data_IF_655695094772
#
_entry.id   IF_655695094772
#
_cell.length_a   1.000
_cell.length_b   1.000
_cell.length_c   1.000
_cell.angle_alpha   90.00
_cell.angle_beta   90.00
_cell.angle_gamma   90.00
#
_symmetry.space_group_name_H-M   'P 1'
#
loop_
_entity.id
_entity.type
_entity.pdbx_description
1 polymer ?
#
# COMPACT_ATOMS: atom_id res chain seq x y z
N UNK A 1 -4.54 -66.13 -40.19
CA UNK A 1 -4.55 -64.59 -40.06
C UNK A 1 -5.18 -63.52 -39.37
N UNK A 2 -4.73 -62.88 -37.93
CA UNK A 2 -5.78 -62.19 -37.22
C UNK A 2 -5.82 -61.35 -37.92
N UNK A 3 -7.11 -60.90 -38.37
CA UNK A 3 -7.61 -59.58 -38.43
C UNK A 3 -6.92 -58.87 -37.26
N UNK A 4 -6.22 -57.38 -37.14
CA UNK A 4 -5.72 -56.39 -36.45
C UNK A 4 -7.06 -55.95 -36.57
N UNK A 5 -7.79 -55.65 -35.44
CA UNK A 5 -8.59 -54.82 -34.88
C UNK A 5 -7.90 -53.35 -34.88
N UNK A 6 -8.09 -52.56 -36.33
CA UNK A 6 -7.85 -51.30 -35.20
C UNK A 6 -9.19 -50.45 -34.66
N UNK A 7 -8.82 -50.88 -33.48
CA UNK A 7 -9.54 -49.91 -32.47
C UNK A 7 -9.53 -48.22 -32.60
N UNK A 8 -10.37 -47.74 -33.21
CA UNK A 8 -10.51 -46.47 -33.43
C UNK A 8 -10.21 -45.79 -32.29
N UNK A 9 -9.45 -44.95 -31.89
CA UNK A 9 -8.98 -44.35 -30.67
C UNK A 9 -10.74 -43.41 -30.56
N UNK A 10 -11.54 -43.97 -29.74
CA UNK A 10 -13.09 -43.00 -29.55
C UNK A 10 -12.94 -41.42 -29.39
N UNK A 11 -13.36 -41.13 -30.52
CA UNK A 11 -13.02 -39.44 -30.67
C UNK A 11 -13.42 -38.86 -29.30
N UNK A 12 -14.81 -39.10 -28.70
CA UNK A 12 -15.45 -39.13 -27.72
C UNK A 12 -14.56 -39.12 -26.29
N UNK A 13 -13.76 -40.04 -26.15
CA UNK A 13 -12.88 -40.48 -25.04
C UNK A 13 -11.37 -39.27 -25.34
N UNK A 14 -10.95 -39.04 -26.57
CA UNK A 14 -9.99 -37.97 -27.05
C UNK A 14 -10.55 -36.39 -25.84
N UNK A 15 -11.51 -36.27 -26.62
CA UNK A 15 -12.27 -34.73 -25.98
C UNK A 15 -12.65 -34.76 -24.85
N UNK A 16 -13.42 -35.82 -24.45
CA UNK A 16 -13.39 -35.93 -22.54
C UNK A 16 -12.00 -35.36 -21.67
N UNK A 17 -10.83 -35.89 -22.31
CA UNK A 17 -9.56 -35.98 -21.87
C UNK A 17 -9.08 -34.63 -21.99
N UNK A 18 -8.92 -34.27 -23.46
CA UNK A 18 -8.56 -32.57 -23.48
C UNK A 18 -9.55 -31.48 -22.86
N UNK A 19 -10.66 -31.76 -22.54
CA UNK A 19 -11.49 -30.67 -21.75
C UNK A 19 -11.36 -30.69 -20.24
N UNK A 20 -10.90 -32.00 -19.92
CA UNK A 20 -10.63 -32.25 -18.01
C UNK A 20 -9.27 -31.42 -18.70
N UNK A 21 -8.23 -31.64 -19.13
CA UNK A 21 -6.95 -30.90 -19.45
C UNK A 21 -7.20 -29.30 -19.57
N UNK A 22 -8.05 -29.14 -20.31
CA UNK A 22 -8.06 -27.07 -20.19
C UNK A 22 -8.85 -26.66 -19.05
N UNK A 23 -9.82 -27.14 -18.36
CA UNK A 23 -10.19 -27.23 -17.05
C UNK A 23 -9.26 -27.31 -16.10
N UNK A 24 -8.31 -28.17 -15.93
CA UNK A 24 -7.07 -27.94 -15.04
C UNK A 24 -6.31 -26.93 -15.38
N UNK A 25 -6.03 -26.63 -16.45
CA UNK A 25 -5.03 -25.35 -16.40
C UNK A 25 -5.56 -23.83 -16.23
N UNK A 26 -7.08 -24.02 -16.96
CA UNK A 26 -7.61 -22.67 -16.14
C UNK A 26 -7.96 -22.64 -15.05
N UNK A 27 -8.24 -23.40 -14.05
CA UNK A 27 -8.01 -23.68 -12.66
C UNK A 27 -6.81 -22.96 -11.86
N UNK A 28 -5.57 -23.52 -12.71
CA UNK A 28 -4.48 -23.27 -12.14
C UNK A 28 -3.75 -21.88 -12.76
N UNK A 29 -4.51 -21.16 -14.07
CA UNK A 29 -4.46 -20.18 -14.54
C UNK A 29 -4.74 -18.98 -13.29
N UNK A 30 -6.22 -19.44 -13.08
CA UNK A 30 -6.87 -18.42 -11.90
C UNK A 30 -6.50 -19.16 -10.79
N UNK A 31 -5.74 -19.85 -10.47
CA UNK A 31 -5.37 -20.02 -8.82
C UNK A 31 -3.92 -18.64 -8.99
N UNK A 32 -2.88 -18.36 -9.91
CA UNK A 32 -1.94 -17.69 -9.60
C UNK A 32 -2.27 -16.56 -10.33
N UNK A 33 -3.54 -16.33 -10.81
CA UNK A 33 -4.05 -14.93 -10.84
C UNK A 33 -4.84 -14.72 -9.69
N UNK A 34 -5.37 -15.24 -8.99
CA UNK A 34 -6.04 -15.04 -7.42
C UNK A 34 -4.86 -14.32 -6.19
N UNK A 35 -3.47 -15.80 -6.47
CA UNK A 35 -2.61 -15.51 -5.94
C UNK A 35 -1.59 -14.23 -5.88
N UNK A 36 -1.63 -13.90 -6.92
CA UNK A 36 -0.95 -12.42 -7.51
C UNK A 36 -1.71 -10.98 -6.92
N UNK A 37 -2.83 -11.24 -7.19
CA UNK A 37 -3.73 -9.88 -6.59
C UNK A 37 -3.82 -10.13 -4.97
N UNK A 38 -3.50 -11.51 -4.62
CA UNK A 38 -4.12 -11.52 -2.82
C UNK A 38 -2.12 -10.54 -2.42
N UNK A 39 -1.32 -11.46 -3.12
CA UNK A 39 -0.12 -10.78 -2.56
C UNK A 39 -0.24 -9.23 -3.20
N UNK A 40 -0.21 -8.83 -3.67
CA UNK A 40 -0.42 -7.60 -4.23
C UNK A 40 -0.73 -6.44 -3.19
N UNK A 41 -2.28 -6.60 -2.67
CA UNK A 41 -3.08 -5.62 -1.85
C UNK A 41 -2.43 -5.94 -0.54
N UNK A 42 -1.56 -7.02 -0.64
CA UNK A 42 -1.30 -7.53 1.27
C UNK A 42 0.22 -6.46 1.14
N UNK A 43 1.26 -6.59 -0.30
CA UNK A 43 2.21 -5.23 -0.38
C UNK A 43 1.53 -4.04 -0.03
N UNK A 44 0.34 -3.59 -0.58
CA UNK A 44 -0.33 -2.19 -0.37
C UNK A 44 -0.60 -1.74 1.07
N UNK A 45 -1.50 -2.87 2.05
CA UNK A 45 -1.08 -2.93 3.35
C UNK A 45 0.32 -2.69 4.11
N UNK A 46 1.23 -4.12 4.04
CA UNK A 46 2.21 -3.78 4.50
C UNK A 46 3.31 -2.12 4.74
N UNK A 47 3.32 -1.71 3.37
CA UNK A 47 3.90 -0.45 3.07
C UNK A 47 3.02 0.51 3.50
N UNK A 48 1.83 0.73 3.23
CA UNK A 48 1.28 1.78 3.97
C UNK A 48 1.30 2.05 5.44
N UNK A 49 1.08 0.69 5.83
CA UNK A 49 1.46 0.72 7.80
C UNK A 49 3.08 1.16 7.91
N UNK A 50 3.65 0.69 6.98
CA UNK A 50 5.04 0.87 7.56
C UNK A 50 5.04 2.29 6.96
N UNK A 51 4.81 3.14 6.21
CA UNK A 51 4.24 4.80 6.00
C UNK A 51 3.77 5.30 7.29
N UNK A 52 2.79 4.91 8.14
CA UNK A 52 1.99 5.43 9.02
C UNK A 52 3.20 5.25 9.84
N UNK A 53 3.92 4.18 10.70
CA UNK A 53 4.78 4.51 11.68
C UNK A 53 5.87 5.09 11.31
N UNK A 54 6.26 5.41 10.30
CA UNK A 54 7.83 6.53 9.71
C UNK A 54 7.18 8.23 9.97
N UNK A 55 5.76 8.80 10.09
CA UNK A 55 5.14 9.39 9.98
C UNK A 55 4.65 9.72 11.82
N UNK A 56 4.39 8.60 12.25
CA UNK A 56 4.24 8.51 13.83
C UNK A 56 5.21 9.06 14.57
N UNK A 57 6.38 8.15 13.56
CA UNK A 57 7.78 8.58 14.83
C UNK A 57 8.22 10.13 14.36
N UNK A 58 7.79 11.00 12.91
CA UNK A 58 8.61 12.21 12.41
C UNK A 58 7.50 12.88 13.55
N UNK A 59 6.19 12.52 13.78
CA UNK A 59 5.50 13.36 14.73
C UNK A 59 5.74 13.04 16.39
N UNK A 60 6.31 11.92 16.78
CA UNK A 60 6.73 11.63 17.93
C UNK A 60 7.93 12.42 18.11
N UNK A 61 8.74 12.52 17.72
CA UNK A 61 10.07 13.49 17.57
C UNK A 61 9.83 14.77 17.95
N UNK A 62 8.96 15.76 17.06
CA UNK A 62 8.71 16.63 17.08
C UNK A 62 7.87 17.22 18.33
N UNK A 63 6.71 16.06 18.88
CA UNK A 63 6.06 16.30 20.27
C UNK A 63 6.93 16.50 21.31
N UNK A 64 8.39 15.59 21.09
CA UNK A 64 9.37 15.77 22.13
C UNK A 64 10.46 17.08 22.05
N UNK A 65 10.54 17.26 21.33
CA UNK A 65 12.04 18.45 20.99
C UNK A 65 11.57 19.85 21.59
N UNK A 66 10.19 20.03 21.57
CA UNK A 66 9.97 21.78 21.62
C UNK A 66 8.11 22.08 21.40
N UNK A 67 7.93 22.29 22.56
CA UNK A 67 6.30 22.63 22.94
C UNK A 67 5.87 24.12 22.97
N UNK A 68 6.74 24.54 22.94
CA UNK A 68 6.49 26.34 23.24
C UNK A 68 7.20 27.01 22.18
N UNK A 69 7.95 26.49 20.84
CA UNK A 69 8.31 27.07 19.86
C UNK A 69 7.50 26.68 18.51
N UNK A 70 6.86 25.38 19.34
CA UNK A 70 6.05 24.40 17.81
C UNK A 70 5.02 24.97 16.91
N UNK A 71 4.43 26.05 17.13
CA UNK A 71 3.55 26.73 16.17
C UNK A 71 4.16 27.42 14.88
N UNK A 72 4.84 28.49 15.13
CA UNK A 72 5.92 29.51 14.26
C UNK A 72 6.29 28.26 12.84
N UNK A 73 7.01 27.38 13.33
CA UNK A 73 8.01 26.58 12.73
C UNK A 73 7.32 25.09 12.46
N UNK A 74 6.46 24.89 12.58
CA UNK A 74 5.59 23.32 12.36
C UNK A 74 5.84 22.90 11.17
N UNK A 75 5.54 23.83 10.35
CA UNK A 75 5.75 23.10 8.78
C UNK A 75 7.01 22.78 8.30
N UNK A 76 8.06 23.75 8.90
CA UNK A 76 9.77 23.54 8.26
C UNK A 76 10.25 22.46 9.03
N UNK A 77 9.91 22.01 10.56
CA UNK A 77 10.42 20.98 11.01
C UNK A 77 9.48 20.04 10.67
N UNK A 78 8.53 19.93 10.06
CA UNK A 78 7.86 19.06 9.51
C UNK A 78 8.41 18.38 8.40
N UNK A 79 8.22 19.43 7.69
CA UNK A 79 9.00 18.94 6.30
C UNK A 79 10.12 18.30 6.59
N UNK A 80 11.15 19.44 6.91
CA UNK A 80 12.82 18.21 7.14
C UNK A 80 12.58 17.03 7.56
N UNK A 81 11.61 17.15 8.67
CA UNK A 81 11.71 15.55 9.19
C UNK A 81 11.24 14.30 8.22
N UNK A 82 9.97 14.82 7.50
CA UNK A 82 9.61 13.49 6.29
C UNK A 82 10.96 14.16 4.96
N UNK A 83 11.61 14.64 4.62
CA UNK A 83 12.74 14.95 3.73
C UNK A 83 13.96 13.76 4.41
N UNK A 84 14.43 14.10 5.75
CA UNK A 84 14.87 13.10 5.81
C UNK A 84 14.88 11.22 5.77
N UNK A 85 13.34 11.25 5.97
CA UNK A 85 12.80 10.31 5.78
C UNK A 85 12.56 9.45 4.02
N UNK A 86 13.28 10.62 3.26
CA UNK A 86 13.24 10.28 1.73
C UNK A 86 11.35 10.30 1.70
N UNK A 87 10.79 11.41 2.17
CA UNK A 87 9.47 11.38 1.54
C UNK A 87 9.54 12.90 1.12
N UNK A 88 8.92 13.07 0.02
CA UNK A 88 8.56 13.87 -0.41
C UNK A 88 7.37 14.95 0.04
N UNK A 89 7.34 16.50 0.39
CA UNK A 89 5.99 16.84 0.74
C UNK A 89 5.26 17.99 0.01
N UNK A 90 4.95 17.39 -0.61
CA UNK A 90 4.04 18.07 -1.94
C UNK A 90 2.85 19.50 -1.19
N UNK A 91 2.57 19.02 -0.43
CA UNK A 91 1.88 20.57 0.82
C UNK A 91 1.72 19.90 2.24
N UNK A 92 1.85 21.11 3.25
CA UNK A 92 1.64 21.02 4.41
C UNK A 92 1.00 22.31 4.73
N UNK A 93 -0.30 22.75 5.56
CA UNK A 93 -0.24 23.84 6.08
C UNK A 93 -1.04 23.67 7.78
N UNK A 94 -0.18 24.13 8.66
CA UNK A 94 -0.44 24.04 10.19
C UNK A 94 -1.07 25.16 10.63
N UNK A 95 -2.70 24.87 11.21
CA UNK A 95 -3.62 25.48 12.18
C UNK A 95 -3.22 25.28 13.43
N UNK A 96 -2.95 25.99 14.45
CA UNK A 96 -2.96 25.79 16.04
C UNK A 96 -3.45 24.60 16.25
N UNK A 97 -4.42 24.07 16.35
CA UNK A 97 -5.26 22.27 16.48
C UNK A 97 -5.32 21.62 15.69
N UNK A 98 -5.06 21.80 13.92
CA UNK A 98 -4.76 20.75 13.32
C UNK A 98 -3.73 20.79 11.92
N UNK A 99 -3.36 19.97 11.45
CA UNK A 99 -2.08 20.07 10.39
C UNK A 99 -2.77 19.47 9.85
N UNK A 100 -3.11 19.83 8.00
CA UNK A 100 -3.08 19.09 7.19
C UNK A 100 -1.95 19.27 5.80
N UNK A 101 -1.52 17.49 5.45
CA UNK A 101 -0.38 17.36 4.28
C UNK A 101 -0.80 16.80 3.17
N UNK A 102 -0.05 16.64 2.38
CA UNK A 102 0.27 15.79 1.35
C UNK A 102 1.30 15.58 1.08
N UNK A 103 1.67 14.10 1.07
CA UNK A 103 3.29 12.91 0.98
C UNK A 103 2.95 12.76 0.06
N UNK A 104 4.19 12.36 -0.68
CA UNK A 104 4.98 11.62 -2.08
C UNK A 104 6.37 10.85 -1.63
N UNK A 105 5.92 9.29 -2.03
CA UNK A 105 6.63 8.77 -2.06
C UNK A 105 7.45 8.43 -3.16
N UNK A 106 8.38 8.15 -3.97
CA UNK A 106 8.67 7.92 -5.02
C UNK A 106 8.07 8.75 -6.11
N UNK A 107 8.42 8.57 -7.24
CA UNK A 107 7.83 9.33 -8.97
C UNK A 107 6.46 9.01 -9.46
N UNK A 108 5.97 7.68 -9.27
CA UNK A 108 4.81 7.40 -9.95
C UNK A 108 3.73 6.79 -9.14
N UNK A 109 2.86 8.02 -8.67
CA UNK A 109 1.62 7.08 -7.98
C UNK A 109 0.70 5.61 -8.38
N UNK A 110 1.40 4.56 -7.29
CA UNK A 110 0.91 3.42 -7.63
C UNK A 110 -0.55 3.16 -6.94
N UNK A 111 -0.75 4.10 -5.29
CA UNK A 111 -1.74 3.74 -4.99
C UNK A 111 -1.52 4.85 -3.55
N UNK A 112 -2.56 5.14 -2.71
CA UNK A 112 -2.42 6.53 -1.99
C UNK A 112 -3.28 6.19 -0.78
N UNK A 113 -3.03 6.29 0.69
CA UNK A 113 -3.53 6.21 2.12
C UNK A 113 -3.63 7.43 2.69
N UNK A 114 -5.25 7.45 3.00
CA UNK A 114 -5.38 8.88 3.96
C UNK A 114 -4.71 8.27 5.32
N UNK A 115 -4.51 9.51 5.93
CA UNK A 115 -3.56 9.43 7.31
C UNK A 115 -4.41 10.39 8.20
N UNK A 116 -4.66 10.28 9.43
CA UNK A 116 -5.44 10.59 10.43
C UNK A 116 -5.07 10.14 11.95
N UNK A 117 -4.21 11.81 12.60
CA UNK A 117 -3.67 11.19 14.01
C UNK A 117 -3.67 12.28 14.49
N UNK A 118 -3.95 11.91 16.49
CA UNK A 118 -3.84 13.08 17.11
C UNK A 118 -2.62 12.86 18.32
N UNK A 119 -2.05 13.84 18.49
CA UNK A 119 -0.74 13.93 19.18
C UNK A 119 -1.25 15.14 20.53
N UNK A 120 -1.22 14.16 21.43
CA UNK A 120 -1.30 15.41 22.57
C UNK A 120 -0.24 15.63 23.30
N UNK A 121 -0.22 17.27 23.38
CA UNK A 121 1.26 17.86 24.15
C UNK A 121 0.41 18.60 25.28
N UNK A 122 1.53 18.75 26.39
CA UNK A 122 0.89 19.47 27.47
C UNK A 122 -0.48 20.90 27.46
N UNK A 123 -0.98 20.13 27.56
CA UNK A 123 -2.14 21.55 27.21
C UNK A 123 -2.69 21.73 25.99
N UNK A 124 -2.01 20.87 24.96
CA UNK A 124 -2.66 21.54 23.67
C UNK A 124 -3.34 19.68 22.79
N UNK A 125 -3.77 19.79 21.98
CA UNK A 125 -4.20 18.52 21.15
C UNK A 125 -4.13 19.01 19.23
N UNK A 126 -3.59 18.32 18.86
CA UNK A 126 -3.44 19.09 17.75
C UNK A 126 -3.44 17.55 16.81
N UNK A 127 -4.13 17.57 15.97
CA UNK A 127 -4.69 16.33 15.20
C UNK A 127 -4.15 17.12 13.82
N UNK A 128 -3.17 15.86 12.84
CA UNK A 128 -2.62 15.63 12.01
C UNK A 128 -3.68 14.73 10.87
N UNK A 129 -4.04 15.23 9.91
CA UNK A 129 -4.49 14.53 8.76
C UNK A 129 -4.23 14.89 7.64
N UNK A 130 -4.02 13.92 6.42
CA UNK A 130 -3.30 13.97 5.33
C UNK A 130 -3.91 12.72 4.30
N UNK A 131 -2.85 12.99 3.23
CA UNK A 131 -2.82 12.00 2.33
C UNK A 131 -1.39 11.45 1.81
N UNK A 132 -0.78 10.44 1.66
CA UNK A 132 -0.04 9.92 1.22
C UNK A 132 0.69 9.33 0.13
N UNK A 133 0.88 9.46 -1.12
CA UNK A 133 0.83 8.36 -2.19
C UNK A 133 2.70 8.10 -2.15
N UNK A 134 2.21 6.71 -2.78
CA UNK A 134 3.07 6.06 -3.01
C UNK A 134 3.77 5.47 -4.17
N UNK A 135 5.15 4.70 -4.58
CA UNK A 135 4.98 3.85 -6.30
C UNK A 135 5.54 2.67 -5.86
#
# INVERSE_FOLDING_TARGET
>A
MKKFNKKGIDTKAINLILSAFVIFIVIIIFYIWAGKNMIEKQSEVIEGDYARIQIDQALATLAYERPKEMIINAEQSFKNQFTQQGITVESIQCKPERCEFKLKRGTTPTYSTDYQRTIYLPGKEITFTGRMNYE
#
